data_IF_951162559112
#
_entry.id   IF_951162559112
#
_cell.length_a   1.000
_cell.length_b   1.000
_cell.length_c   1.000
_cell.angle_alpha   90.00
_cell.angle_beta   90.00
_cell.angle_gamma   90.00
#
_symmetry.space_group_name_H-M   'P 1'
#
loop_
_entity.id
_entity.type
_entity.pdbx_description
1 polymer ?
#
# COMPACT_ATOMS: atom_id res chain seq x y z
N UNK A 1 -27.22 12.74 16.60
CA UNK A 1 -27.96 12.85 15.61
C UNK A 1 -27.04 12.31 14.31
N UNK A 2 -28.08 11.84 13.45
CA UNK A 2 -27.21 11.09 12.82
C UNK A 2 -26.95 11.67 11.31
N UNK A 3 -25.98 11.65 11.41
CA UNK A 3 -25.15 12.20 10.16
C UNK A 3 -24.94 11.11 9.25
N UNK A 4 -25.99 11.88 7.86
CA UNK A 4 -26.07 10.82 6.65
C UNK A 4 -24.38 10.58 5.88
N UNK A 5 -23.74 9.50 6.31
CA UNK A 5 -22.96 9.49 5.28
C UNK A 5 -23.20 9.60 3.87
N UNK A 6 -22.34 10.63 3.21
CA UNK A 6 -22.70 11.04 2.05
C UNK A 6 -22.67 9.97 0.72
N UNK A 7 -23.02 9.95 0.25
CA UNK A 7 -23.34 8.55 -1.24
C UNK A 7 -21.99 9.04 -1.89
N UNK A 8 -21.24 7.68 -2.12
CA UNK A 8 -19.81 7.41 -2.56
C UNK A 8 -19.62 8.65 -3.76
N UNK A 9 -18.61 9.68 -3.77
CA UNK A 9 -18.70 10.38 -4.69
C UNK A 9 -18.63 9.27 -6.32
N UNK A 10 -18.83 9.39 -7.35
CA UNK A 10 -18.01 8.47 -8.44
C UNK A 10 -16.72 9.38 -8.27
N UNK A 11 -15.89 8.64 -7.92
CA UNK A 11 -14.06 8.65 -7.89
C UNK A 11 -13.42 8.60 -9.40
N UNK A 12 -12.70 9.56 -9.63
CA UNK A 12 -12.46 8.86 -11.38
C UNK A 12 -11.42 8.22 -11.11
N UNK A 13 -10.71 7.91 -10.12
CA UNK A 13 -9.77 6.31 -9.40
C UNK A 13 -10.57 6.03 -8.90
N UNK A 14 -9.73 4.52 -8.85
CA UNK A 14 -10.17 3.50 -7.95
C UNK A 14 -8.40 3.32 -7.20
N UNK A 15 -8.52 3.01 -6.11
CA UNK A 15 -7.18 2.40 -5.49
C UNK A 15 -7.56 0.83 -4.82
N UNK A 16 -6.54 0.10 -4.89
CA UNK A 16 -6.55 -1.56 -4.86
C UNK A 16 -5.05 -1.67 -3.73
N UNK A 17 -5.31 -1.33 -1.89
CA UNK A 17 -4.10 -2.23 -1.69
C UNK A 17 -4.01 -3.61 -1.93
N UNK A 18 -2.33 -4.57 -2.44
CA UNK A 18 -3.05 -5.99 -1.96
C UNK A 18 -1.44 -6.44 -1.23
N UNK A 19 -1.39 -7.18 -0.15
CA UNK A 19 -0.32 -7.61 -0.07
C UNK A 19 -0.01 -8.66 0.05
N UNK A 20 1.33 -9.02 -0.09
CA UNK A 20 1.63 -10.76 -0.16
C UNK A 20 3.01 -10.57 0.48
N UNK A 21 3.58 -11.44 0.84
CA UNK A 21 4.53 -12.47 2.08
C UNK A 21 5.36 -13.17 1.01
N UNK A 22 6.33 -12.89 1.01
CA UNK A 22 7.46 -14.01 0.19
C UNK A 22 8.84 -13.74 0.87
N UNK A 23 8.95 -15.43 1.50
CA UNK A 23 10.41 -15.67 2.46
C UNK A 23 9.81 -14.67 3.63
N UNK A 24 10.82 -13.63 3.74
CA UNK A 24 11.08 -12.26 4.21
C UNK A 24 10.68 -10.90 3.96
N UNK A 25 10.09 -11.03 3.15
CA UNK A 25 10.00 -10.14 2.73
C UNK A 25 8.34 -9.99 2.76
N UNK A 26 8.19 -8.69 2.58
CA UNK A 26 6.32 -8.04 2.02
C UNK A 26 6.23 -7.36 1.17
N UNK A 27 5.30 -7.01 0.22
CA UNK A 27 5.22 -6.59 -1.14
C UNK A 27 3.79 -6.33 -1.08
N UNK A 28 3.84 -5.11 -0.42
CA UNK A 28 2.19 -4.05 -0.73
C UNK A 28 2.60 -3.48 -2.10
N UNK A 29 1.21 -3.43 -2.70
CA UNK A 29 1.17 -3.33 -4.15
C UNK A 29 -0.42 -2.28 -3.75
N UNK A 30 0.52 -1.06 -4.03
CA UNK A 30 -0.77 -0.02 -4.38
C UNK A 30 -1.52 0.30 -5.97
N UNK A 31 -2.25 -0.14 -6.26
CA UNK A 31 -3.09 0.10 -7.75
C UNK A 31 -4.44 0.83 -7.82
N UNK A 32 -3.64 2.32 -8.84
CA UNK A 32 -4.50 2.79 -8.72
C UNK A 32 -5.15 2.86 -10.70
N UNK A 33 -6.33 2.57 -10.48
CA UNK A 33 -6.70 2.38 -11.81
C UNK A 33 -7.74 3.96 -12.36
N UNK A 34 -7.63 4.49 -13.40
CA UNK A 34 -8.18 5.77 -14.19
C UNK A 34 -9.20 4.96 -14.90
N UNK A 35 -10.96 6.10 -14.45
CA UNK A 35 -11.55 5.08 -14.97
C UNK A 35 -12.05 5.85 -16.39
N UNK A 36 -11.39 7.08 -16.46
CA UNK A 36 -11.92 8.33 -17.28
C UNK A 36 -11.11 8.90 -17.43
N UNK A 37 -10.95 9.58 -18.35
CA UNK A 37 -9.73 10.76 -18.76
C UNK A 37 -9.39 11.80 -17.61
N UNK A 38 -8.74 11.49 -16.74
CA UNK A 38 -8.30 12.41 -15.92
C UNK A 38 -7.02 13.13 -15.67
N UNK A 39 -6.72 13.87 -16.14
CA UNK A 39 -5.50 14.58 -16.14
C UNK A 39 -5.06 15.29 -14.81
N UNK A 40 -5.27 14.00 -14.67
CA UNK A 40 -4.72 14.76 -12.88
C UNK A 40 -2.64 13.82 -12.51
N UNK A 41 -2.07 14.93 -12.59
CA UNK A 41 -0.62 14.76 -12.68
C UNK A 41 -0.44 14.38 -11.48
N UNK A 42 -1.25 14.04 -10.30
CA UNK A 42 -0.35 13.69 -8.94
C UNK A 42 -0.85 12.00 -8.92
N UNK A 43 0.30 11.82 -8.98
CA UNK A 43 0.80 10.06 -9.21
C UNK A 43 1.00 9.97 -7.64
N UNK A 44 1.22 10.63 -6.60
CA UNK A 44 2.24 10.05 -5.45
C UNK A 44 0.71 9.52 -4.45
N UNK A 45 1.73 8.32 -3.53
CA UNK A 45 0.48 7.84 -2.44
C UNK A 45 1.11 8.32 -0.74
N UNK A 46 0.38 8.28 -0.31
CA UNK A 46 1.07 8.47 1.25
C UNK A 46 0.62 7.20 1.57
N UNK A 47 1.91 6.43 2.04
CA UNK A 47 1.81 4.63 2.95
C UNK A 47 1.30 4.69 4.29
N UNK A 48 0.82 4.20 5.53
CA UNK A 48 0.19 4.73 6.72
C UNK A 48 0.60 2.96 6.73
N UNK A 49 1.17 2.72 7.94
CA UNK A 49 0.20 1.75 9.10
C UNK A 49 -0.39 1.83 10.20
N UNK A 50 -1.47 1.37 10.69
CA UNK A 50 -2.25 1.77 11.57
C UNK A 50 -2.78 3.60 11.94
N UNK A 51 -2.67 3.90 10.55
CA UNK A 51 -3.61 5.24 10.61
C UNK A 51 -1.97 6.25 10.84
N UNK A 52 -0.58 5.32 10.99
CA UNK A 52 0.46 6.35 10.97
C UNK A 52 1.36 6.29 9.49
N UNK A 53 1.86 7.85 9.01
CA UNK A 53 2.97 7.42 7.89
C UNK A 53 3.91 6.88 8.11
N UNK A 54 3.81 6.01 6.96
CA UNK A 54 5.44 5.36 7.56
C UNK A 54 6.46 5.85 6.70
N UNK A 55 7.60 5.96 7.39
CA UNK A 55 8.89 6.52 7.34
C UNK A 55 9.86 5.94 6.38
N UNK A 56 9.84 6.27 5.46
CA UNK A 56 10.84 5.78 4.54
C UNK A 56 12.41 6.11 4.10
N UNK A 57 12.98 6.92 5.72
CA UNK A 57 14.45 7.38 6.01
C UNK A 57 15.33 6.00 5.70
N UNK A 58 14.52 4.42 6.67
CA UNK A 58 14.90 3.56 6.17
C UNK A 58 15.10 2.74 5.00
N UNK A 59 15.68 3.17 4.19
CA UNK A 59 16.41 2.40 2.60
C UNK A 59 16.59 0.98 2.84
N UNK A 60 16.97 0.72 4.34
CA UNK A 60 17.54 -0.91 4.34
C UNK A 60 16.18 -1.30 4.79
N UNK A 61 15.37 -0.76 5.24
CA UNK A 61 13.88 -1.57 5.36
C UNK A 61 13.20 -1.59 4.52
N UNK A 62 13.04 -0.47 3.79
CA UNK A 62 11.94 0.04 2.57
C UNK A 62 12.06 0.29 1.29
N UNK A 63 11.59 -0.20 0.53
CA UNK A 63 12.27 -0.11 -1.19
C UNK A 63 10.67 0.63 -1.47
N UNK A 64 10.61 1.91 -1.93
CA UNK A 64 9.61 2.54 -2.79
C UNK A 64 9.82 1.98 -4.52
N UNK A 65 8.79 1.97 -5.44
CA UNK A 65 8.74 1.64 -6.74
C UNK A 65 7.45 2.06 -7.39
N UNK A 66 7.83 2.81 -8.30
CA UNK A 66 5.99 3.30 -9.00
C UNK A 66 6.39 2.66 -10.56
N UNK A 67 5.45 1.63 -10.82
CA UNK A 67 4.85 1.38 -12.19
C UNK A 67 4.21 2.53 -12.99
N UNK A 68 3.87 2.78 -13.78
CA UNK A 68 2.98 3.57 -14.71
C UNK A 68 2.53 2.59 -15.99
N UNK A 69 1.04 2.65 -16.29
CA UNK A 69 0.83 2.41 -17.67
C UNK A 69 -0.50 2.88 -17.55
N UNK A 70 -1.12 2.98 -19.08
CA UNK A 70 -2.18 3.80 -19.46
C UNK A 70 -3.12 4.11 -18.47
N UNK A 71 -3.52 2.85 -18.13
CA UNK A 71 -4.89 3.46 -17.01
C UNK A 71 -4.76 3.04 -15.30
N UNK A 72 -3.36 2.71 -15.95
CA UNK A 72 -3.28 2.05 -14.01
C UNK A 72 -1.88 2.28 -13.71
N UNK A 73 -1.85 2.58 -12.14
CA UNK A 73 -0.06 3.14 -11.89
C UNK A 73 0.06 2.48 -10.36
N UNK A 74 0.82 1.79 -10.26
CA UNK A 74 1.32 0.57 -9.24
C UNK A 74 2.34 1.35 -8.53
N UNK A 75 2.00 1.73 -7.42
CA UNK A 75 2.82 2.07 -6.16
C UNK A 75 3.28 0.87 -5.34
N UNK A 76 4.53 -0.15 -5.44
CA UNK A 76 5.35 -1.00 -4.54
C UNK A 76 6.17 -0.53 -3.57
N UNK A 77 5.43 -0.81 -2.27
CA UNK A 77 6.49 -0.76 -1.66
C UNK A 77 6.92 -2.04 -1.32
N UNK A 78 8.22 -2.46 -1.06
CA UNK A 78 8.78 -3.57 -0.44
C UNK A 78 9.31 -3.49 1.43
N UNK A 79 8.95 -4.47 2.07
CA UNK A 79 9.49 -4.48 3.56
C UNK A 79 10.20 -5.34 3.16
N UNK A 80 11.52 -5.43 3.80
CA UNK A 80 12.73 -6.28 3.78
C UNK A 80 12.81 -6.82 5.61
N UNK A 81 13.05 -7.98 5.72
CA UNK A 81 13.38 -7.99 6.90
C UNK A 81 12.23 -8.11 7.89
N UNK A 82 11.09 -8.77 7.15
CA UNK A 82 10.13 -8.73 7.91
C UNK A 82 9.61 -8.87 9.37
N UNK A 83 9.40 -8.36 10.18
CA UNK A 83 8.95 -9.23 11.65
C UNK A 83 8.09 -8.91 12.11
N UNK A 84 7.26 -9.37 13.11
CA UNK A 84 6.28 -9.33 13.60
C UNK A 84 5.87 -8.03 14.09
N UNK A 85 6.85 -6.57 14.25
CA UNK A 85 6.88 -5.19 14.49
C UNK A 85 6.17 -4.69 12.57
N UNK A 86 6.42 -5.54 12.16
CA UNK A 86 5.76 -5.18 10.52
C UNK A 86 4.09 -5.85 10.38
N UNK A 87 3.52 -6.35 11.79
CA UNK A 87 1.67 -6.51 11.67
C UNK A 87 1.25 -5.03 11.81
N UNK A 88 0.59 -5.09 10.68
CA UNK A 88 -0.84 -3.72 11.16
C UNK A 88 -1.60 -3.66 9.62
N UNK A 89 -2.32 -3.03 10.27
CA UNK A 89 -3.27 -2.59 8.53
C UNK A 89 -2.56 -0.97 7.79
N UNK A 90 -2.06 -1.59 6.72
CA UNK A 90 -1.63 -0.75 5.74
C UNK A 90 -2.83 -0.07 4.94
N UNK A 91 -1.95 1.19 4.52
CA UNK A 91 -3.06 1.74 3.87
C UNK A 91 -2.39 2.72 2.77
N UNK A 92 -2.75 2.45 1.50
CA UNK A 92 -2.20 3.54 0.55
C UNK A 92 -3.49 4.70 0.41
N UNK A 93 -2.77 6.14 0.29
CA UNK A 93 -4.28 7.24 0.06
C UNK A 93 -3.28 7.59 -1.09
N UNK A 94 -4.25 7.84 -2.41
CA UNK A 94 -3.82 9.34 -3.05
C UNK A 94 -5.07 9.90 -3.14
N UNK A 95 -4.24 11.13 -3.58
CA UNK A 95 -4.99 12.59 -3.61
C UNK A 95 -6.49 12.67 -3.93
N UNK A 96 -6.34 12.06 -4.89
CA UNK A 96 -7.76 11.71 -6.26
C UNK A 96 -8.59 10.33 -5.73
N UNK A 97 -8.10 9.57 -5.42
CA UNK A 97 -9.04 8.16 -4.90
C UNK A 97 -9.02 8.13 -3.93
N UNK A 98 -9.89 6.66 -3.67
CA UNK A 98 -10.23 6.30 -2.10
C UNK A 98 -9.18 5.76 -1.33
N UNK A 99 -9.05 5.94 -0.30
CA UNK A 99 -7.91 5.30 0.44
C UNK A 99 -8.33 3.39 0.30
N UNK A 100 -7.23 2.47 0.10
CA UNK A 100 -7.61 1.03 0.28
C UNK A 100 -6.18 0.88 1.13
N UNK A 101 -6.97 -0.23 2.33
CA UNK A 101 -6.27 -0.80 3.60
C UNK A 101 -6.16 -2.16 3.17
N UNK A 102 -5.11 -2.78 3.86
CA UNK A 102 -4.76 -4.22 3.69
C UNK A 102 -4.62 -4.89 5.60
N UNK A 103 -4.98 -5.54 5.78
CA UNK A 103 -4.38 -6.17 7.07
C UNK A 103 -3.04 -7.05 6.90
N UNK A 104 -2.30 -7.41 7.30
CA UNK A 104 -0.73 -7.80 7.06
C UNK A 104 -0.61 -8.30 8.34
N UNK A 105 -0.22 -9.63 7.92
CA UNK A 105 -0.58 -10.45 9.72
C UNK A 105 0.92 -10.99 9.04
N UNK A 106 2.06 -10.81 9.53
CA UNK A 106 3.14 -11.25 9.22
C UNK A 106 3.70 -12.80 10.21
N UNK A 107 3.30 -13.67 9.34
CA UNK A 107 3.70 -14.96 10.10
C UNK A 107 5.21 -15.21 9.83
N UNK A 108 6.11 -15.02 11.10
CA UNK A 108 7.54 -15.20 11.51
C UNK A 108 7.71 -17.10 11.85
N UNK A 109 7.23 -17.92 11.04
CA UNK A 109 7.08 -19.53 11.31
C UNK A 109 7.53 -20.27 10.11
N UNK A 110 8.62 -19.23 9.21
CA UNK A 110 9.52 -19.98 8.07
C UNK A 110 10.52 -19.75 8.15
N UNK A 111 11.54 -19.17 8.93
CA UNK A 111 12.81 -18.75 8.89
C UNK A 111 13.80 -19.60 9.62
N UNK A 112 13.57 -20.90 10.33
CA UNK A 112 14.99 -21.45 10.67
C UNK A 112 15.95 -21.03 9.61
N UNK A 113 16.88 -19.94 9.37
CA UNK A 113 18.23 -20.54 8.88
C UNK A 113 18.91 -21.87 9.09
N UNK A 114 18.63 -22.51 7.91
CA UNK A 114 19.87 -23.80 7.90
C UNK A 114 20.79 -23.21 8.24
N UNK A 115 21.35 -23.50 9.37
CA UNK A 115 22.96 -23.36 9.83
C UNK A 115 23.42 -24.51 9.16
N UNK A 116 24.83 -23.88 8.18
CA UNK A 116 25.52 -24.76 7.21
C UNK A 116 26.64 -24.74 8.73
#
# INVERSE_FOLDING_TARGET
>A
AYVPKAPPVPTKRTTRLMANMIGDEVLLNCTITVTNESNSLDDEVQWSRDGRPIDFSNSNKYISKVKRDSRTIIHTLRILGASSEDDGNYACRAVDAPESSHMLHVNSSKLTPLKK
#
